data_IF_501627330992
#
_entry.id   IF_501627330992
#
_cell.length_a   1.000
_cell.length_b   1.000
_cell.length_c   1.000
_cell.angle_alpha   90.00
_cell.angle_beta   90.00
_cell.angle_gamma   90.00
#
_symmetry.space_group_name_H-M   'P 1'
#
loop_
_entity.id
_entity.type
_entity.pdbx_description
1 polymer ?
#
# COMPACT_ATOMS: atom_id res chain seq x y z
N UNK A 1 0.18 -12.79 -13.37
CA UNK A 1 0.94 -11.37 -13.91
C UNK A 1 1.17 -11.96 -15.53
N UNK A 2 1.08 -10.43 -16.11
CA UNK A 2 1.32 -10.90 -17.35
C UNK A 2 2.56 -10.33 -18.24
N UNK A 3 3.54 -11.64 -17.42
CA UNK A 3 5.26 -11.16 -17.72
C UNK A 3 5.23 -11.17 -18.62
N UNK A 4 5.45 -10.13 -19.95
CA UNK A 4 6.08 -10.40 -21.42
C UNK A 4 7.41 -10.28 -21.51
N UNK A 5 7.77 -11.83 -22.37
CA UNK A 5 8.75 -12.31 -22.83
C UNK A 5 10.05 -10.52 -23.22
N UNK A 6 11.06 -11.28 -22.58
CA UNK A 6 11.96 -9.57 -22.77
C UNK A 6 11.76 -8.49 -21.95
N UNK A 7 10.95 -8.27 -21.58
CA UNK A 7 10.91 -6.81 -20.65
C UNK A 7 11.59 -6.82 -19.48
N UNK A 8 11.84 -5.96 -19.50
CA UNK A 8 13.51 -5.30 -18.30
C UNK A 8 12.21 -4.45 -17.45
N UNK A 9 12.85 -5.54 -15.57
CA UNK A 9 12.95 -5.53 -14.63
C UNK A 9 13.37 -4.20 -13.90
N UNK A 10 13.17 -3.77 -13.11
CA UNK A 10 14.02 -3.13 -11.99
C UNK A 10 14.18 -3.96 -10.99
N UNK A 11 13.47 -4.86 -10.56
CA UNK A 11 13.30 -5.60 -9.16
C UNK A 11 12.17 -7.27 -9.86
N UNK A 12 12.88 -8.25 -8.76
CA UNK A 12 11.43 -9.32 -9.19
C UNK A 12 11.77 -10.28 -7.96
N UNK A 13 10.50 -10.77 -7.10
CA UNK A 13 10.08 -11.46 -5.81
C UNK A 13 11.21 -12.41 -5.83
N UNK A 14 11.77 -12.59 -4.91
CA UNK A 14 12.53 -13.93 -4.65
C UNK A 14 12.04 -15.59 -5.00
N UNK A 15 10.61 -15.29 -4.80
CA UNK A 15 10.20 -16.44 -4.62
C UNK A 15 9.87 -17.13 -6.54
N UNK A 16 10.25 -16.06 -6.91
CA UNK A 16 10.45 -16.63 -8.49
C UNK A 16 11.54 -15.80 -8.87
N UNK A 17 13.55 -16.09 -8.39
CA UNK A 17 14.10 -15.20 -8.89
C UNK A 17 15.55 -15.69 -9.27
N UNK A 18 16.57 -15.66 -10.33
CA UNK A 18 17.44 -16.54 -10.39
C UNK A 18 18.66 -15.18 -11.21
N UNK A 19 19.96 -15.57 -10.22
CA UNK A 19 21.08 -14.27 -10.73
C UNK A 19 22.27 -15.41 -10.31
N UNK A 20 23.22 -14.61 -11.45
CA UNK A 20 24.21 -15.46 -11.37
C UNK A 20 25.07 -14.75 -10.47
N UNK A 21 25.77 -16.04 -9.68
CA UNK A 21 26.71 -16.38 -8.27
C UNK A 21 27.30 -14.71 -8.59
N UNK A 22 28.28 -14.94 -9.52
CA UNK A 22 28.78 -13.73 -9.88
C UNK A 22 28.61 -12.05 -9.39
N UNK A 23 27.43 -11.91 -10.41
CA UNK A 23 26.53 -10.82 -10.33
C UNK A 23 26.28 -10.62 -8.59
N UNK A 24 25.83 -11.90 -7.57
CA UNK A 24 25.09 -11.25 -6.67
C UNK A 24 26.19 -11.26 -5.50
N UNK A 25 27.30 -12.15 -5.68
CA UNK A 25 28.46 -11.71 -5.27
C UNK A 25 28.86 -10.23 -5.11
N UNK A 26 29.05 -9.46 -6.55
CA UNK A 26 29.52 -8.35 -6.66
C UNK A 26 28.65 -7.70 -6.14
N UNK A 27 27.70 -7.78 -6.19
CA UNK A 27 27.19 -6.39 -5.63
C UNK A 27 26.37 -6.48 -4.06
N UNK A 28 26.67 -7.65 -3.25
CA UNK A 28 27.06 -7.90 -1.69
C UNK A 28 25.87 -8.57 -1.21
N UNK A 29 25.41 -9.42 -1.88
CA UNK A 29 24.40 -10.15 -1.66
C UNK A 29 22.69 -9.77 -1.09
N UNK A 30 22.40 -10.38 -0.17
CA UNK A 30 21.30 -9.99 0.25
C UNK A 30 21.70 -8.96 1.37
N UNK A 31 20.86 -7.75 1.92
CA UNK A 31 21.41 -6.85 3.06
C UNK A 31 20.56 -7.61 4.05
N UNK A 32 21.11 -8.00 5.28
CA UNK A 32 21.01 -8.15 5.98
C UNK A 32 20.12 -7.83 7.23
N UNK A 33 19.92 -6.34 6.87
CA UNK A 33 19.29 -5.21 7.80
C UNK A 33 17.86 -5.46 7.16
N UNK A 34 17.03 -5.69 6.47
CA UNK A 34 16.31 -6.05 5.98
C UNK A 34 15.45 -7.26 7.03
N UNK A 35 16.38 -8.19 7.45
CA UNK A 35 15.89 -9.33 8.14
C UNK A 35 15.03 -8.10 9.92
N UNK A 36 15.40 -7.53 10.06
CA UNK A 36 15.28 -6.52 11.32
C UNK A 36 13.62 -5.95 10.65
N UNK A 37 13.72 -5.42 9.59
CA UNK A 37 12.07 -5.00 9.13
C UNK A 37 11.69 -6.07 7.51
N UNK A 38 10.76 -6.95 7.58
CA UNK A 38 11.20 -7.66 6.30
C UNK A 38 10.19 -7.14 5.71
N UNK A 39 10.31 -7.62 4.52
CA UNK A 39 9.86 -6.67 3.32
C UNK A 39 10.81 -5.95 2.35
N UNK A 40 11.07 -5.85 1.27
CA UNK A 40 11.51 -5.03 0.43
C UNK A 40 13.22 -5.54 0.14
N UNK A 41 13.48 -6.72 0.24
CA UNK A 41 14.76 -7.23 0.27
C UNK A 41 14.72 -7.53 -1.32
N UNK A 42 14.09 -8.12 -1.84
CA UNK A 42 14.20 -8.47 -3.05
C UNK A 42 14.17 -7.44 -4.10
N UNK A 43 13.19 -6.17 -3.79
CA UNK A 43 13.55 -4.98 -4.37
C UNK A 43 14.74 -4.08 -4.16
N UNK A 44 15.62 -3.85 -2.93
CA UNK A 44 16.60 -3.54 -2.79
C UNK A 44 17.82 -4.24 -3.59
N UNK A 45 17.87 -5.59 -3.82
CA UNK A 45 18.73 -6.69 -4.44
C UNK A 45 18.53 -6.23 -5.86
N UNK A 46 16.98 -5.64 -6.61
CA UNK A 46 17.05 -5.84 -7.83
C UNK A 46 17.79 -4.49 -8.47
N UNK A 47 17.25 -3.49 -7.34
CA UNK A 47 17.54 -2.15 -7.49
C UNK A 47 19.58 -2.27 -7.52
N UNK A 48 20.18 -2.73 -6.79
CA UNK A 48 21.57 -2.89 -6.56
C UNK A 48 22.46 -3.45 -7.92
N UNK A 49 21.62 -4.68 -8.10
CA UNK A 49 22.10 -5.39 -9.88
C UNK A 49 21.46 -4.43 -10.80
N UNK A 50 20.90 -3.57 -10.78
CA UNK A 50 20.27 -2.44 -11.93
C UNK A 50 21.48 -1.66 -11.93
N UNK A 51 21.65 -1.12 -10.84
CA UNK A 51 22.57 -0.06 -10.65
C UNK A 51 24.09 -0.67 -10.86
N UNK A 52 24.44 -1.67 -10.73
CA UNK A 52 25.86 -2.21 -10.88
C UNK A 52 26.13 -2.95 -12.10
N UNK A 53 25.00 -2.27 -13.28
CA UNK A 53 25.20 -2.57 -14.40
C UNK A 53 24.62 -3.84 -15.13
N UNK A 54 23.62 -4.54 -14.41
CA UNK A 54 23.35 -5.52 -14.92
C UNK A 54 21.78 -5.75 -15.33
N UNK A 55 21.28 -6.57 -16.30
CA UNK A 55 19.52 -6.33 -16.35
C UNK A 55 18.75 -7.38 -16.14
N UNK A 56 18.01 -7.19 -15.59
CA UNK A 56 16.86 -8.33 -15.14
C UNK A 56 15.83 -8.32 -16.16
N UNK A 57 15.16 -9.23 -16.73
CA UNK A 57 14.61 -9.63 -17.67
C UNK A 57 13.64 -10.62 -16.95
N UNK A 58 12.11 -10.59 -17.59
CA UNK A 58 10.77 -11.34 -16.84
C UNK A 58 11.18 -12.89 -18.00
N UNK A 59 11.29 -14.16 -17.74
CA UNK A 59 11.20 -15.47 -18.48
C UNK A 59 9.29 -16.19 -18.17
N UNK A 60 8.51 -15.31 -18.82
CA UNK A 60 7.78 -16.00 -18.46
C UNK A 60 7.39 -17.49 -18.52
N UNK A 61 7.99 -18.65 -19.63
CA UNK A 61 7.99 -19.91 -19.14
C UNK A 61 8.58 -20.14 -17.30
N UNK A 62 9.24 -19.31 -17.13
CA UNK A 62 9.73 -20.04 -15.57
C UNK A 62 8.55 -19.65 -14.77
N UNK A 63 7.92 -20.66 -14.86
CA UNK A 63 6.58 -20.79 -13.89
C UNK A 63 6.80 -21.15 -12.24
N UNK A 64 6.63 -20.67 -11.29
CA UNK A 64 6.83 -21.25 -9.66
C UNK A 64 5.68 -21.19 -9.36
N UNK A 65 5.43 -22.43 -8.68
CA UNK A 65 3.98 -22.61 -7.52
C UNK A 65 3.92 -22.44 -6.56
N UNK A 66 3.89 -21.34 -6.17
CA UNK A 66 3.69 -20.78 -4.65
C UNK A 66 2.46 -21.03 -3.88
N UNK A 67 3.02 -21.84 -2.85
CA UNK A 67 2.13 -22.59 -1.74
C UNK A 67 1.03 -21.29 -1.31
N UNK A 68 -0.13 -21.40 -1.11
CA UNK A 68 -0.97 -20.51 -1.20
C UNK A 68 -0.77 -20.54 1.25
N UNK A 69 -0.15 -21.67 1.68
CA UNK A 69 0.06 -21.92 3.07
C UNK A 69 0.73 -20.61 4.03
N UNK A 70 1.11 -20.02 3.14
CA UNK A 70 1.65 -18.60 3.64
C UNK A 70 0.68 -17.71 3.47
N UNK A 71 -0.08 -17.47 3.41
CA UNK A 71 -1.72 -16.74 3.11
C UNK A 71 -2.91 -17.04 3.63
N UNK A 72 -2.69 -18.05 4.29
CA UNK A 72 -3.72 -19.21 4.62
C UNK A 72 -4.45 -18.41 5.57
N UNK A 73 -3.44 -18.25 7.28
CA UNK A 73 -3.61 -18.11 8.22
C UNK A 73 -4.40 -16.21 7.98
N UNK A 74 -5.33 -15.99 8.11
CA UNK A 74 -5.91 -14.52 7.66
C UNK A 74 -4.80 -13.23 8.59
N UNK A 75 -4.46 -14.12 9.67
CA UNK A 75 -3.54 -13.38 10.93
C UNK A 75 -2.24 -12.98 10.40
N UNK A 76 -1.19 -14.24 9.68
CA UNK A 76 -0.28 -14.55 9.00
C UNK A 76 -0.32 -13.12 7.78
N UNK A 77 -1.12 -12.76 7.07
CA UNK A 77 -1.35 -12.21 5.89
C UNK A 77 -1.82 -10.78 6.52
N UNK A 78 -2.18 -10.39 7.46
CA UNK A 78 -2.17 -9.14 8.01
C UNK A 78 -0.98 -8.62 8.76
N UNK A 79 -0.19 -9.73 9.52
CA UNK A 79 1.05 -9.60 10.04
C UNK A 79 1.91 -9.01 8.81
N UNK A 80 2.23 -9.93 7.47
CA UNK A 80 2.70 -9.59 6.59
C UNK A 80 2.46 -8.21 5.70
N UNK A 81 1.19 -8.15 5.38
CA UNK A 81 1.22 -6.57 4.80
C UNK A 81 1.72 -5.30 5.17
N UNK A 82 0.99 -5.86 6.88
CA UNK A 82 1.73 -4.51 7.63
C UNK A 82 3.31 -4.66 7.67
N UNK A 83 3.96 -5.39 7.72
CA UNK A 83 5.42 -5.42 7.66
C UNK A 83 5.73 -4.75 6.24
N UNK A 84 4.80 -5.35 5.35
CA UNK A 84 5.56 -4.57 3.82
C UNK A 84 5.86 -3.17 3.68
N UNK A 85 4.43 -2.60 4.67
CA UNK A 85 4.79 -1.00 4.67
C UNK A 85 5.43 -0.60 5.63
N UNK A 86 5.89 -1.42 6.84
CA UNK A 86 7.08 -0.87 7.52
C UNK A 86 8.34 -1.08 6.38
N UNK A 87 8.64 -2.01 5.46
CA UNK A 87 9.60 -2.27 4.79
C UNK A 87 9.92 -1.26 3.75
N UNK A 88 8.48 -0.89 3.07
CA UNK A 88 8.92 0.33 2.13
C UNK A 88 9.08 1.59 2.97
N UNK A 89 9.17 2.21 3.90
CA UNK A 89 10.20 3.35 4.80
C UNK A 89 11.48 2.90 4.71
N UNK A 90 12.30 1.95 4.68
CA UNK A 90 13.79 1.32 5.04
C UNK A 90 14.19 1.51 3.26
N UNK A 91 13.21 1.06 2.38
CA UNK A 91 13.29 1.35 0.98
C UNK A 91 13.56 2.91 0.45
N UNK A 92 13.11 3.48 1.07
CA UNK A 92 12.36 5.34 0.67
C UNK A 92 13.83 5.66 1.17
N UNK A 93 14.03 5.66 2.37
CA UNK A 93 15.27 6.13 3.27
C UNK A 93 16.76 5.65 2.05
N UNK A 94 16.62 4.51 1.81
CA UNK A 94 17.68 3.89 0.91
C UNK A 94 17.52 4.73 -0.49
N UNK A 95 16.65 4.92 -1.48
CA UNK A 95 16.19 5.01 -2.66
C UNK A 95 15.52 6.28 -2.37
N UNK A 96 15.72 7.59 -2.04
CA UNK A 96 14.63 8.57 -2.21
C UNK A 96 13.98 9.03 -3.27
N UNK A 97 14.96 9.04 -4.27
CA UNK A 97 14.25 8.78 -5.74
C UNK A 97 13.18 8.17 -6.58
N UNK A 98 12.76 7.04 -5.68
CA UNK A 98 11.85 5.90 -5.98
C UNK A 98 10.59 5.99 -4.94
N UNK A 99 10.61 7.31 -3.94
CA UNK A 99 9.76 7.71 -3.41
C UNK A 99 8.82 9.15 -4.14
N UNK A 100 7.31 8.95 -3.93
CA UNK A 100 6.60 10.19 -4.23
C UNK A 100 6.00 11.22 -3.19
N UNK A 101 5.82 12.49 -3.35
CA UNK A 101 4.84 12.99 -2.45
C UNK A 101 3.50 12.22 -2.69
N UNK A 102 2.58 11.66 -1.62
CA UNK A 102 1.46 11.36 -1.87
C UNK A 102 0.43 11.81 -0.96
N UNK A 103 0.13 13.38 -0.96
CA UNK A 103 -0.32 13.33 -0.10
C UNK A 103 -2.02 13.66 -0.28
N UNK A 104 -2.85 13.72 0.46
CA UNK A 104 -2.80 12.81 1.77
C UNK A 104 -3.26 11.28 1.43
N UNK A 105 -2.44 10.62 2.40
CA UNK A 105 -2.31 9.35 2.50
C UNK A 105 -3.84 8.56 2.97
N UNK A 106 -4.52 7.65 2.61
CA UNK A 106 -5.81 7.58 2.93
C UNK A 106 -6.00 6.80 4.29
N UNK A 107 -5.11 6.11 4.83
CA UNK A 107 -5.04 6.11 6.27
C UNK A 107 -5.06 6.99 7.05
N UNK A 108 -4.60 8.27 7.25
CA UNK A 108 -4.59 9.42 7.41
C UNK A 108 -5.53 10.07 7.57
N UNK A 109 -6.23 10.08 6.44
CA UNK A 109 -7.51 10.55 6.34
C UNK A 109 -8.82 10.24 6.81
N UNK A 110 -8.79 8.63 7.33
CA UNK A 110 -9.70 8.29 7.62
C UNK A 110 -9.38 8.29 9.61
N UNK A 111 -8.26 8.36 9.63
CA UNK A 111 -8.28 8.53 11.51
C UNK A 111 -8.28 9.94 11.82
N UNK A 112 -7.95 11.17 10.79
CA UNK A 112 -8.63 12.40 11.22
C UNK A 112 -9.74 12.55 10.77
N UNK A 113 -10.48 11.66 10.14
CA UNK A 113 -11.92 11.78 10.00
C UNK A 113 -12.68 10.72 11.23
N UNK A 114 -12.20 10.05 11.55
CA UNK A 114 -12.74 8.89 13.16
C UNK A 114 -12.62 10.15 13.87
N UNK A 115 -11.32 10.80 14.20
CA UNK A 115 -11.21 12.00 14.84
C UNK A 115 -11.84 13.30 14.80
N UNK A 116 -12.48 13.34 13.93
CA UNK A 116 -13.17 14.77 13.96
C UNK A 116 -14.69 14.05 14.27
N UNK A 117 -15.21 12.78 13.60
CA UNK A 117 -16.79 12.66 14.15
C UNK A 117 -16.81 12.44 15.66
N UNK A 118 -15.58 12.08 16.06
CA UNK A 118 -15.63 11.68 18.13
C UNK A 118 -16.00 12.91 18.41
N UNK A 119 -14.85 14.19 17.87
CA UNK A 119 -15.27 15.52 18.36
C UNK A 119 -16.27 16.20 18.51
N UNK A 120 -16.98 16.26 16.92
CA UNK A 120 -18.43 16.23 16.60
C UNK A 120 -19.74 15.45 17.62
N UNK A 121 -19.20 13.89 17.99
CA UNK A 121 -19.96 13.82 18.93
C UNK A 121 -20.04 14.56 20.17
N UNK A 122 -18.89 14.43 20.93
CA UNK A 122 -18.98 15.42 21.80
C UNK A 122 -19.48 16.66 22.06
N UNK A 123 -18.88 17.65 21.40
CA UNK A 123 -19.93 18.84 21.14
C UNK A 123 -20.93 19.19 20.20
N UNK A 124 -20.93 18.97 19.42
CA UNK A 124 -22.23 19.13 18.27
C UNK A 124 -23.78 18.02 19.18
N UNK A 125 -24.10 16.76 18.63
CA UNK A 125 -24.78 15.90 18.72
C UNK A 125 -23.83 14.19 19.02
N UNK A 126 -24.70 13.48 19.90
CA UNK A 126 -23.80 12.25 19.73
C UNK A 126 -24.28 11.41 18.60
N UNK A 127 -25.05 11.52 17.69
CA UNK A 127 -25.15 10.62 16.51
C UNK A 127 -24.31 11.07 15.65
N UNK A 128 -22.90 11.64 16.12
CA UNK A 128 -22.13 11.68 15.28
C UNK A 128 -21.11 10.43 15.59
N UNK A 129 -21.07 10.18 16.97
CA UNK A 129 -20.04 8.91 17.29
C UNK A 129 -20.40 8.31 16.21
N UNK A 130 -21.73 7.97 15.81
CA UNK A 130 -21.80 6.55 14.78
C UNK A 130 -20.50 6.90 13.18
N UNK A 131 -20.62 8.22 12.60
CA UNK A 131 -19.49 8.10 12.04
C UNK A 131 -18.12 7.99 12.15
N UNK A 132 -17.98 8.02 13.23
CA UNK A 132 -16.26 7.37 13.83
C UNK A 132 -16.02 5.90 13.55
N UNK A 133 -17.24 5.09 13.64
CA UNK A 133 -16.97 4.07 13.89
C UNK A 133 -16.99 3.55 11.81
N UNK A 134 -18.13 4.23 11.59
CA UNK A 134 -18.64 4.16 9.81
C UNK A 134 -17.75 4.84 8.70
N UNK A 135 -17.36 5.46 9.12
CA UNK A 135 -15.88 6.32 7.89
C UNK A 135 -14.84 4.93 7.28
N UNK A 136 -14.28 4.32 8.55
CA UNK A 136 -13.51 3.26 7.40
C UNK A 136 -14.05 2.11 6.58
N UNK A 137 -15.05 1.93 6.75
CA UNK A 137 -16.34 1.16 6.19
C UNK A 137 -16.66 1.77 4.72
N UNK A 138 -17.07 2.46 4.93
CA UNK A 138 -17.62 3.90 3.90
C UNK A 138 -16.72 4.08 2.70
N UNK A 139 -15.36 4.11 3.29
CA UNK A 139 -14.06 4.21 2.29
C UNK A 139 -14.08 3.13 1.33
N UNK A 140 -13.61 2.38 2.48
CA UNK A 140 -13.37 0.94 1.47
C UNK A 140 -14.36 0.17 0.79
N UNK A 141 -15.40 0.68 0.96
CA UNK A 141 -16.81 0.43 0.42
C UNK A 141 -16.75 1.00 -1.28
N UNK A 142 -17.03 2.67 -0.63
CA UNK A 142 -16.91 2.92 -2.19
C UNK A 142 -15.65 2.83 -2.73
N UNK A 143 -14.44 3.01 -2.30
CA UNK A 143 -12.99 2.94 -3.37
C UNK A 143 -13.31 1.36 -3.87
N UNK A 144 -13.73 0.33 -3.23
CA UNK A 144 -13.85 -1.08 -3.82
C UNK A 144 -15.23 -0.54 -5.17
N UNK A 145 -16.32 -0.14 -5.23
CA UNK A 145 -17.07 0.13 -6.63
C UNK A 145 -16.42 0.93 -7.34
N UNK A 146 -15.27 1.93 -7.39
CA UNK A 146 -14.38 3.00 -7.68
C UNK A 146 -13.71 1.87 -8.91
N UNK A 147 -13.30 1.10 -7.89
CA UNK A 147 -12.22 0.67 -8.54
C UNK A 147 -12.59 -0.72 -9.58
N UNK A 148 -13.36 -1.33 -8.92
CA UNK A 148 -14.14 -2.07 -9.47
C UNK A 148 -14.93 -1.80 -11.34
N UNK A 149 -15.47 -0.38 -11.00
CA UNK A 149 -16.20 0.29 -11.67
C UNK A 149 -15.25 0.72 -13.20
N UNK A 150 -13.94 1.65 -12.88
CA UNK A 150 -12.94 2.51 -13.50
C UNK A 150 -11.97 1.38 -13.82
N UNK A 151 -11.65 0.83 -13.17
CA UNK A 151 -10.19 0.11 -13.42
C UNK A 151 -10.11 -1.31 -14.02
N UNK A 152 -11.88 -1.82 -13.96
CA UNK A 152 -11.95 -3.14 -14.65
C UNK A 152 -11.54 -4.12 -14.71
N UNK A 153 -11.29 -4.38 -13.11
CA UNK A 153 -10.28 -5.87 -12.62
C UNK A 153 -10.93 -6.61 -13.28
N UNK A 154 -11.06 -7.57 -14.38
CA UNK A 154 -11.78 -9.22 -14.57
C UNK A 154 -11.41 -9.83 -13.74
N UNK A 155 -12.28 -10.45 -13.14
CA UNK A 155 -12.41 -11.28 -12.08
C UNK A 155 -12.25 -11.32 -10.76
N UNK A 156 -12.88 -10.29 -10.24
CA UNK A 156 -12.97 -9.36 -9.02
C UNK A 156 -14.35 -9.08 -8.73
N UNK A 157 -14.47 -9.90 -7.66
CA UNK A 157 -15.83 -9.15 -6.78
C UNK A 157 -16.09 -8.10 -5.89
N UNK A 158 -17.09 -7.33 -5.45
CA UNK A 158 -17.32 -6.47 -4.72
C UNK A 158 -16.20 -7.17 -3.20
N UNK A 159 -16.68 -8.05 -2.86
CA UNK A 159 -15.84 -8.66 -1.39
C UNK A 159 -14.54 -9.15 -1.39
N UNK A 160 -14.27 -9.55 -2.61
CA UNK A 160 -12.42 -9.23 -2.93
C UNK A 160 -11.85 -8.14 -2.92
N UNK A 161 -12.61 -6.97 -3.61
CA UNK A 161 -11.81 -5.83 -3.66
C UNK A 161 -12.38 -4.83 -2.13
N UNK A 162 -13.20 -5.31 -1.25
CA UNK A 162 -12.87 -5.16 0.12
C UNK A 162 -11.99 -5.36 0.47
N UNK A 163 -11.68 -6.43 0.44
CA UNK A 163 -10.51 -7.12 1.10
C UNK A 163 -9.49 -6.27 1.13
N UNK A 164 -9.09 -6.55 -0.42
CA UNK A 164 -7.80 -5.53 -1.11
C UNK A 164 -7.84 -4.21 -0.65
N UNK A 165 -8.76 -3.71 -0.20
CA UNK A 165 -8.95 -2.20 0.13
C UNK A 165 -8.61 -2.11 1.81
N UNK A 166 -9.33 -2.92 2.29
CA UNK A 166 -8.66 -3.55 3.67
C UNK A 166 -7.41 -3.43 3.71
N UNK A 167 -6.50 -4.24 3.28
CA UNK A 167 -5.39 -4.99 3.62
C UNK A 167 -4.48 -3.69 3.02
N UNK A 168 -4.92 -2.46 2.06
CA UNK A 168 -3.92 -1.73 1.21
C UNK A 168 -4.11 -0.80 2.69
N UNK A 169 -4.74 -0.32 3.20
CA UNK A 169 -5.08 0.10 4.22
C UNK A 169 -4.07 0.38 5.66
N UNK A 170 -4.27 -1.54 6.00
CA UNK A 170 -3.30 -2.18 6.68
C UNK A 170 -1.75 -1.62 6.36
N UNK A 171 -1.61 -2.13 5.08
CA UNK A 171 0.03 -1.61 4.92
C UNK A 171 0.34 0.18 5.21
N UNK A 172 -0.86 0.75 5.10
CA UNK A 172 -0.09 2.40 4.92
C UNK A 172 -0.47 2.59 6.64
N UNK A 173 -1.04 1.58 7.15
CA UNK A 173 -0.80 1.41 8.85
C UNK A 173 0.42 1.26 9.40
N UNK A 174 1.35 -0.07 8.66
CA UNK A 174 2.48 -0.17 8.62
C UNK A 174 3.39 0.61 8.61
N UNK A 175 3.35 1.17 7.42
CA UNK A 175 4.40 2.49 7.27
C UNK A 175 4.49 3.69 8.08
N UNK A 176 3.05 4.12 8.41
CA UNK A 176 2.97 4.99 8.79
C UNK A 176 3.27 4.65 10.85
N UNK A 177 3.30 3.83 10.95
CA UNK A 177 4.13 3.45 12.83
C UNK A 177 5.17 3.15 12.35
N UNK A 178 5.78 2.48 11.56
CA UNK A 178 7.28 2.71 10.81
C UNK A 178 7.48 4.39 11.11
N UNK A 179 7.55 5.22 10.51
CA UNK A 179 7.54 6.72 10.82
C UNK A 179 7.59 7.13 12.18
N UNK A 180 6.84 6.84 12.91
CA UNK A 180 6.52 7.29 14.08
C UNK A 180 7.78 6.57 14.66
N UNK A 181 7.60 5.26 14.58
CA UNK A 181 8.53 4.66 15.51
C UNK A 181 10.07 5.03 15.00
N UNK A 182 10.17 5.25 13.97
CA UNK A 182 11.57 5.48 13.57
C UNK A 182 12.17 7.23 13.38
N UNK A 183 11.30 7.91 14.29
CA UNK A 183 10.97 9.18 13.96
C UNK A 183 11.09 10.12 13.12
N UNK A 184 10.61 9.70 11.76
CA UNK A 184 10.87 9.99 10.48
C UNK A 184 9.46 10.81 9.76
N UNK A 185 9.35 11.63 10.97
CA UNK A 185 7.78 12.06 10.49
C UNK A 185 7.63 13.20 9.12
N UNK A 186 8.61 13.36 8.92
CA UNK A 186 9.07 14.13 7.10
C UNK A 186 8.36 13.22 6.07
N UNK A 187 8.59 11.56 6.23
CA UNK A 187 8.30 10.85 5.18
C UNK A 187 7.08 10.25 5.24
N UNK A 188 6.42 11.00 6.37
CA UNK A 188 4.90 10.32 6.68
C UNK A 188 3.48 10.37 5.26
N UNK A 189 4.02 11.26 3.97
CA UNK A 189 3.72 11.72 2.87
C UNK A 189 4.40 11.04 1.80
N UNK A 190 5.40 10.40 2.23
CA UNK A 190 6.01 9.81 0.86
C UNK A 190 5.45 8.18 0.65
N UNK A 191 5.38 8.00 -0.57
CA UNK A 191 4.89 6.27 -0.89
C UNK A 191 6.09 6.16 -1.70
N UNK A 192 6.53 4.33 -1.47
CA UNK A 192 7.30 3.96 -2.65
C UNK A 192 6.61 3.65 -3.87
N UNK A 193 7.66 4.09 -4.95
CA UNK A 193 6.74 3.71 -6.48
C UNK A 193 7.83 2.91 -7.28
N UNK A 194 7.12 1.80 -7.44
CA UNK A 194 7.53 0.05 -7.69
C UNK A 194 7.69 0.76 -9.38
N UNK A 195 7.15 1.04 -9.81
CA UNK A 195 6.72 1.28 -11.37
C UNK A 195 6.37 2.24 -11.50
N UNK A 196 6.53 3.06 -12.96
CA UNK A 196 6.29 4.41 -13.29
C UNK A 196 4.47 4.60 -13.06
N UNK A 197 4.00 3.62 -14.21
CA UNK A 197 2.51 3.65 -14.18
C UNK A 197 1.79 3.53 -12.58
N UNK A 198 2.08 3.14 -11.74
CA UNK A 198 1.53 3.04 -10.28
C UNK A 198 1.64 4.54 -9.59
N UNK A 199 2.19 5.47 -9.97
CA UNK A 199 2.46 6.89 -10.19
C UNK A 199 1.18 7.12 -9.74
N UNK A 200 0.61 7.19 -10.96
CA UNK A 200 -0.89 7.79 -11.92
C UNK A 200 -1.88 7.46 -11.05
N UNK A 201 -1.95 5.88 -11.16
CA UNK A 201 -2.79 5.13 -10.09
C UNK A 201 -3.05 5.52 -8.78
N UNK A 202 -1.83 5.43 -7.88
CA UNK A 202 -1.40 5.85 -6.40
C UNK A 202 -2.83 7.72 -6.05
N UNK A 203 -1.57 8.62 -6.94
CA UNK A 203 -2.49 9.64 -7.43
C UNK A 203 -3.93 9.78 -7.24
N UNK A 204 -4.32 9.25 -8.60
CA UNK A 204 -5.94 9.38 -8.81
C UNK A 204 -6.54 8.19 -7.30
N UNK A 205 -6.12 7.53 -6.72
CA UNK A 205 -7.05 6.61 -5.62
C UNK A 205 -7.00 7.82 -4.38
N UNK A 206 -5.64 8.56 -3.99
CA UNK A 206 -5.52 9.69 -3.36
C UNK A 206 -6.88 10.68 -3.43
N UNK A 207 -6.97 11.25 -4.77
CA UNK A 207 -8.25 12.49 -5.11
C UNK A 207 -9.50 11.84 -4.96
N UNK A 208 -9.58 10.40 -5.66
CA UNK A 208 -11.09 9.68 -5.28
C UNK A 208 -11.20 9.53 -3.96
N UNK A 209 -10.48 9.39 -3.44
CA UNK A 209 -10.47 8.96 -1.72
C UNK A 209 -10.91 10.39 -0.74
N UNK A 210 -10.13 11.35 -1.34
CA UNK A 210 -10.45 12.76 -1.25
C UNK A 210 -12.13 12.96 -0.98
N UNK A 211 -12.46 13.05 -2.57
CA UNK A 211 -13.94 13.43 -3.13
C UNK A 211 -14.72 12.17 -2.07
N UNK A 212 -14.86 11.06 -1.95
CA UNK A 212 -15.37 10.58 -1.46
C UNK A 212 -15.91 10.59 -0.11
N UNK A 213 -14.67 10.98 0.62
CA UNK A 213 -14.61 11.45 1.83
C UNK A 213 -15.29 12.90 2.30
N UNK A 214 -15.06 13.94 1.61
CA UNK A 214 -16.13 15.28 1.78
C UNK A 214 -17.32 15.22 1.45
N UNK A 215 -17.90 14.25 0.65
CA UNK A 215 -19.33 13.79 0.09
C UNK A 215 -19.92 13.07 1.61
N UNK A 216 -19.10 12.26 2.30
CA UNK A 216 -19.34 11.14 3.45
C UNK A 216 -19.36 12.66 4.18
N UNK A 217 -18.70 13.47 4.55
CA UNK A 217 -19.15 14.39 5.60
C UNK A 217 -19.91 15.24 5.46
N UNK A 218 -20.41 15.53 3.94
CA UNK A 218 -21.54 16.26 4.14
C UNK A 218 -22.77 16.08 4.24
N UNK A 219 -22.76 14.81 3.37
CA UNK A 219 -24.32 14.01 3.58
C UNK A 219 -24.17 13.62 5.33
N UNK A 220 -23.42 13.17 6.13
CA UNK A 220 -23.96 12.44 7.15
C UNK A 220 -24.28 13.93 8.50
N UNK A 221 -23.30 15.67 8.10
CA UNK A 221 -23.55 16.46 8.73
C UNK A 221 -25.18 16.82 8.35
N UNK A 222 -25.35 16.95 6.61
CA UNK A 222 -26.69 17.26 5.98
C UNK A 222 -27.52 16.65 7.22
N UNK A 223 -27.93 15.39 7.23
CA UNK A 223 -28.55 14.20 8.04
C UNK A 223 -29.12 14.07 9.29
N UNK A 224 -27.59 14.73 10.03
CA UNK A 224 -27.84 14.95 11.46
C UNK A 224 -28.47 16.01 11.44
N UNK A 225 -28.27 17.33 10.82
CA UNK A 225 -29.01 18.55 11.28
C UNK A 225 -30.50 18.74 10.96
N UNK A 226 -30.93 17.73 10.04
CA UNK A 226 -32.09 17.35 9.43
C UNK A 226 -32.93 17.03 10.25
N UNK A 227 -32.29 15.71 10.98
CA UNK A 227 -33.09 14.91 11.72
C UNK A 227 -32.64 15.51 13.05
N UNK A 228 -32.29 16.74 13.77
CA UNK A 228 -31.84 17.32 15.17
C UNK A 228 -33.08 18.29 15.24
#
# INVERSE_FOLDING_TARGET
STAKWGKTLTWAPTANFSVKKEAFLKVGGFDETFQKNPGGEDVDMGLRLSKGGYTLYSVPEALVYHSKSTWSPVKAMFRRVFHYGAGDLHLIDRYPQMGCSCMPRRFLMILCGMLLYLLLGCMVNPWFFIGSVTVPFWEMGMMSLCVNHFMKYKGTTFGKQFVVQALILWNEAGYLWECVRKKKLHNIGMQMIYFKPQMDGVCYQNVVTAVIYSLFLLITYILIMLGA
#
